data_IF_418860530161
#
_entry.id   IF_418860530161
#
_cell.length_a   1.000
_cell.length_b   1.000
_cell.length_c   1.000
_cell.angle_alpha   90.00
_cell.angle_beta   90.00
_cell.angle_gamma   90.00
#
_symmetry.space_group_name_H-M   'P 1'
#
loop_
_entity.id
_entity.type
_entity.pdbx_description
1 polymer ?
#
# COMPACT_ATOMS: atom_id res chain seq x y z
N UNK A 1 16.22 20.37 6.68
CA UNK A 1 16.12 18.73 6.72
C UNK A 1 14.38 18.71 6.01
N UNK A 2 14.22 19.96 5.03
CA UNK A 2 12.73 19.85 4.14
C UNK A 2 12.84 18.99 2.86
N UNK A 3 13.95 18.86 2.35
CA UNK A 3 14.69 18.01 1.25
C UNK A 3 14.62 16.75 1.29
N UNK A 4 14.99 16.18 2.35
CA UNK A 4 14.78 14.56 2.88
C UNK A 4 13.35 14.42 3.20
N UNK A 5 12.53 15.06 3.60
CA UNK A 5 11.29 15.04 3.90
C UNK A 5 10.03 14.94 2.33
N UNK A 6 11.16 15.73 1.29
CA UNK A 6 10.19 15.60 0.56
C UNK A 6 10.72 14.79 -0.61
N UNK A 7 11.99 13.65 -0.51
CA UNK A 7 12.78 12.93 -0.98
C UNK A 7 11.42 11.42 -0.67
N UNK A 8 11.29 11.65 0.94
CA UNK A 8 10.99 10.44 1.56
C UNK A 8 9.38 10.09 0.96
N UNK A 9 8.97 11.21 0.86
CA UNK A 9 7.30 11.52 0.18
C UNK A 9 7.52 11.14 -0.90
N UNK A 10 7.97 11.30 -1.73
CA UNK A 10 8.06 10.93 -3.01
C UNK A 10 8.40 10.16 -3.57
N UNK A 11 9.42 9.63 -3.08
CA UNK A 11 10.08 8.10 -2.87
C UNK A 11 8.84 7.02 -2.48
N UNK A 12 8.31 7.35 -1.43
CA UNK A 12 6.97 6.79 -0.91
C UNK A 12 5.80 6.56 -1.93
N UNK A 13 5.19 7.59 -2.11
CA UNK A 13 3.84 8.02 -2.44
C UNK A 13 4.07 7.56 -4.21
N UNK A 14 5.05 8.14 -4.77
CA UNK A 14 5.66 7.72 -5.93
C UNK A 14 6.01 6.14 -6.26
N UNK A 15 6.81 5.48 -5.56
CA UNK A 15 7.04 4.68 -5.30
C UNK A 15 5.25 3.31 -5.38
N UNK A 16 4.95 3.34 -4.56
CA UNK A 16 3.13 2.95 -4.79
C UNK A 16 2.20 3.35 -5.61
N UNK A 17 2.42 4.47 -6.31
CA UNK A 17 1.81 4.65 -7.30
C UNK A 17 2.22 4.01 -8.80
N UNK A 18 3.75 3.68 -8.61
CA UNK A 18 4.38 3.26 -9.86
C UNK A 18 3.99 1.83 -9.65
N UNK A 19 4.13 1.00 -8.72
CA UNK A 19 3.96 -0.60 -8.34
C UNK A 19 2.12 -0.82 -8.84
N UNK A 20 1.75 -0.38 -8.25
CA UNK A 20 0.04 -0.15 -8.51
C UNK A 20 -0.46 -0.44 -9.11
N UNK A 21 -0.07 1.06 -10.11
CA UNK A 21 -1.18 1.30 -11.56
C UNK A 21 -0.48 0.85 -12.56
N UNK A 22 1.16 0.77 -12.79
CA UNK A 22 1.89 0.28 -13.58
C UNK A 22 2.54 -0.93 -13.67
N UNK A 23 3.18 -0.92 -12.99
CA UNK A 23 4.09 -2.28 -12.55
C UNK A 23 3.00 -3.43 -12.39
N UNK A 24 1.62 -3.68 -11.66
CA UNK A 24 0.99 -4.70 -11.47
C UNK A 24 0.11 -5.23 -12.93
N UNK A 25 -0.46 -4.35 -13.74
CA UNK A 25 -0.87 -4.17 -14.63
C UNK A 25 -0.03 -4.78 -15.54
N UNK A 26 1.27 -4.49 -16.27
CA UNK A 26 2.42 -4.69 -16.98
C UNK A 26 2.95 -6.24 -16.70
N UNK A 27 2.72 -6.80 -15.01
CA UNK A 27 3.17 -8.70 -14.73
C UNK A 27 1.91 -9.28 -15.13
N UNK A 28 0.78 -8.53 -15.22
CA UNK A 28 -0.60 -9.28 -15.76
C UNK A 28 -0.51 -9.51 -17.27
N UNK A 29 -0.24 -8.88 -17.79
CA UNK A 29 0.16 -9.04 -19.16
C UNK A 29 1.22 -9.56 -20.00
N UNK A 30 2.19 -9.73 -19.47
CA UNK A 30 3.62 -10.86 -19.37
C UNK A 30 3.71 -12.15 -19.05
N UNK A 31 3.48 -12.12 -17.61
CA UNK A 31 3.26 -13.29 -16.93
C UNK A 31 1.83 -14.00 -16.82
N UNK A 32 1.84 -15.38 -17.00
CA UNK A 32 0.54 -16.12 -16.39
C UNK A 32 0.11 -15.71 -14.99
N UNK A 33 -1.02 -15.61 -14.52
CA UNK A 33 -1.69 -15.26 -13.69
C UNK A 33 -1.29 -16.01 -12.28
N UNK A 34 -0.67 -16.77 -12.29
CA UNK A 34 -0.42 -17.72 -11.45
C UNK A 34 1.39 -16.78 -10.79
N UNK A 35 2.10 -16.73 -11.90
CA UNK A 35 2.84 -16.06 -11.46
C UNK A 35 3.41 -14.59 -11.48
N UNK A 36 2.14 -13.77 -12.35
CA UNK A 36 2.00 -12.53 -11.78
C UNK A 36 1.75 -11.98 -10.60
N UNK A 37 0.66 -12.53 -9.98
CA UNK A 37 -0.03 -12.43 -8.62
C UNK A 37 1.14 -12.77 -7.53
N UNK A 38 2.28 -13.96 -7.58
CA UNK A 38 3.21 -13.78 -6.30
C UNK A 38 4.11 -13.15 -6.64
N UNK A 39 3.97 -12.85 -8.09
CA UNK A 39 5.66 -10.92 -8.00
C UNK A 39 5.01 -10.22 -7.27
N UNK A 40 3.19 -9.56 -8.02
CA UNK A 40 2.80 -8.34 -7.33
C UNK A 40 2.80 -8.50 -5.86
N UNK A 41 2.50 -9.75 -5.13
CA UNK A 41 2.34 -10.13 -3.84
C UNK A 41 3.70 -9.64 -3.50
N UNK A 42 5.00 -9.82 -3.80
CA UNK A 42 6.35 -9.40 -3.12
C UNK A 42 6.26 -8.35 -3.58
N UNK A 43 6.47 -7.63 -4.45
CA UNK A 43 6.24 -6.09 -4.98
C UNK A 43 5.64 -5.20 -3.85
N UNK A 44 4.33 -5.60 -3.87
CA UNK A 44 3.75 -4.97 -2.62
C UNK A 44 3.96 -5.21 -1.38
N UNK A 45 4.64 -6.03 -0.79
CA UNK A 45 5.68 -6.68 0.29
C UNK A 45 6.32 -5.64 0.42
N UNK A 46 7.41 -5.43 -0.60
CA UNK A 46 8.59 -4.55 -0.84
C UNK A 46 7.95 -3.20 -0.57
N UNK A 47 7.14 -2.67 -1.18
CA UNK A 47 6.71 -1.51 -0.29
C UNK A 47 5.90 -0.85 0.33
N UNK A 48 5.18 -2.05 1.18
CA UNK A 48 5.05 -1.92 2.35
C UNK A 48 5.69 -1.99 3.46
N UNK A 49 7.25 -2.66 3.47
CA UNK A 49 8.30 -2.10 4.26
C UNK A 49 8.70 -0.57 4.21
N UNK A 50 8.84 -0.51 2.89
CA UNK A 50 9.53 0.53 2.14
C UNK A 50 8.34 2.12 3.23
N UNK A 51 7.25 1.90 3.08
CA UNK A 51 6.24 2.62 3.45
C UNK A 51 5.84 2.86 4.67
N UNK A 52 6.91 2.01 5.60
CA UNK A 52 6.72 1.84 7.12
C UNK A 52 7.96 2.73 7.74
N UNK A 53 9.05 1.92 6.76
CA UNK A 53 10.25 3.01 6.87
C UNK A 53 10.02 4.38 7.11
N UNK A 54 9.70 4.80 5.60
CA UNK A 54 9.14 6.07 5.02
C UNK A 54 8.52 6.75 6.13
N UNK A 55 7.38 6.16 6.27
CA UNK A 55 5.95 6.87 7.51
C UNK A 55 6.25 7.06 8.92
N UNK A 56 7.31 5.85 9.42
CA UNK A 56 7.76 6.30 10.56
C UNK A 56 8.87 7.15 10.17
N UNK A 57 9.69 7.44 9.65
CA UNK A 57 10.64 8.26 9.61
C UNK A 57 10.33 9.94 9.60
N UNK A 58 8.85 9.83 8.83
CA UNK A 58 7.95 11.41 8.58
C UNK A 58 6.98 11.75 9.85
N UNK A 59 6.82 10.64 10.47
CA UNK A 59 6.30 10.61 12.10
C UNK A 59 7.46 11.00 13.14
N UNK A 60 8.35 10.54 12.57
CA UNK A 60 9.91 10.96 13.66
C UNK A 60 10.10 12.65 13.42
N UNK A 61 10.01 12.90 12.57
CA UNK A 61 11.01 13.86 12.09
C UNK A 61 9.66 15.31 12.38
N UNK A 62 8.29 14.81 11.90
CA UNK A 62 6.94 15.82 12.89
C UNK A 62 7.17 15.75 13.88
N UNK A 63 7.28 14.50 14.95
CA UNK A 63 7.11 14.86 16.40
C UNK A 63 7.90 15.30 16.88
N UNK A 64 9.42 15.70 16.15
CA UNK A 64 10.87 16.70 16.86
C UNK A 64 10.32 17.84 16.51
N UNK A 65 9.81 18.78 15.45
CA UNK A 65 9.29 19.59 14.76
C UNK A 65 8.04 20.41 15.73
N UNK A 66 7.21 19.77 15.73
CA UNK A 66 6.11 20.43 15.95
C UNK A 66 5.24 19.95 17.51
N UNK A 67 6.07 18.43 17.77
CA UNK A 67 6.00 18.34 19.29
C UNK A 67 4.25 17.98 19.49
N UNK A 68 3.62 17.37 20.79
CA UNK A 68 1.94 17.60 20.84
C UNK A 68 1.30 18.33 20.28
N UNK A 69 1.66 19.93 20.07
CA UNK A 69 0.95 20.67 19.35
C UNK A 69 0.52 20.07 17.62
N UNK A 70 1.86 19.67 17.30
CA UNK A 70 1.26 18.86 15.50
C UNK A 70 0.20 17.78 15.50
N UNK A 71 -0.02 16.96 16.86
CA UNK A 71 -0.58 15.60 16.58
C UNK A 71 -2.01 15.88 16.41
N UNK A 72 -2.41 17.46 16.34
CA UNK A 72 -4.18 17.71 15.85
C UNK A 72 -3.93 18.48 14.44
N UNK A 73 -2.50 18.05 13.73
CA UNK A 73 -2.63 18.08 12.36
C UNK A 73 -3.08 16.86 11.30
N UNK A 74 -4.24 17.54 10.25
CA UNK A 74 -4.41 16.59 9.41
C UNK A 74 -3.56 15.74 8.44
N UNK A 75 -2.14 16.25 8.61
CA UNK A 75 -0.80 15.58 7.82
C UNK A 75 -0.73 14.26 8.86
N UNK A 76 -0.82 14.68 10.01
CA UNK A 76 -0.27 13.09 10.69
C UNK A 76 -0.83 12.30 10.76
N UNK A 77 -2.10 12.84 10.30
CA UNK A 77 -3.87 11.60 11.24
C UNK A 77 -3.67 10.81 9.35
N UNK A 78 -3.11 11.54 8.07
CA UNK A 78 -2.83 10.87 7.14
C UNK A 78 -2.05 10.09 6.86
N UNK A 79 -0.57 10.50 7.27
CA UNK A 79 0.36 9.24 7.40
C UNK A 79 -0.14 8.21 8.44
N UNK A 80 -0.85 8.61 9.59
CA UNK A 80 -1.00 7.26 9.96
C UNK A 80 -2.12 6.36 9.34
N UNK A 81 -2.95 6.94 8.89
CA UNK A 81 -4.33 6.46 8.05
C UNK A 81 -3.33 5.89 6.65
N UNK A 82 -2.50 6.03 5.93
CA UNK A 82 -1.99 5.71 5.27
C UNK A 82 -0.59 4.36 5.85
N UNK A 83 -0.53 4.83 6.55
CA UNK A 83 -0.03 3.33 7.73
C UNK A 83 -0.46 2.04 7.89
N UNK A 84 -1.61 2.57 8.63
CA UNK A 84 -2.87 1.77 8.87
C UNK A 84 -3.14 0.78 7.70
N UNK A 85 -3.35 1.56 6.49
CA UNK A 85 -3.60 0.87 5.01
C UNK A 85 -2.79 0.21 4.95
N UNK A 86 -1.15 0.39 4.84
CA UNK A 86 -0.04 -0.10 4.56
C UNK A 86 -0.21 -1.61 4.95
N UNK A 87 -0.32 -1.57 6.88
CA UNK A 87 -0.79 -2.78 7.64
C UNK A 87 -1.85 -3.43 7.34
N UNK A 88 -2.93 -3.28 7.17
CA UNK A 88 -3.96 -3.61 7.03
C UNK A 88 -3.99 -4.17 5.67
N UNK A 89 -2.75 -3.84 4.60
CA UNK A 89 -2.96 -4.45 2.93
C UNK A 89 -2.17 -6.07 3.07
N UNK A 90 -0.72 -5.56 4.19
CA UNK A 90 0.20 -6.18 3.93
C UNK A 90 -0.22 -7.58 4.93
N UNK A 91 -0.72 -7.32 5.94
CA UNK A 91 -0.48 -8.13 7.06
C UNK A 91 -1.59 -8.84 7.62
N UNK A 92 -3.08 -8.72 7.03
CA UNK A 92 -4.24 -9.10 6.72
C UNK A 92 -4.99 -9.71 5.41
N UNK A 93 -4.52 -8.46 4.33
CA UNK A 93 -5.23 -8.73 3.16
C UNK A 93 -4.27 -10.13 2.13
N UNK A 94 -3.13 -9.79 2.40
CA UNK A 94 -2.21 -10.27 1.55
C UNK A 94 -1.55 -12.08 1.92
N UNK A 95 -1.65 -12.41 3.29
CA UNK A 95 -2.22 -13.86 3.80
C UNK A 95 -3.02 -14.54 3.10
N UNK A 96 -4.35 -13.83 3.76
CA UNK A 96 -5.65 -14.39 3.23
C UNK A 96 -5.79 -14.58 1.71
N UNK A 97 -5.40 -14.02 1.03
CA UNK A 97 -5.21 -14.37 -0.49
C UNK A 97 -4.04 -15.14 -0.80
N UNK A 98 -3.17 -15.34 -0.26
CA UNK A 98 -1.98 -16.17 -0.23
C UNK A 98 -2.66 -17.51 0.34
N UNK A 99 -3.71 -17.62 1.57
CA UNK A 99 -3.77 -18.71 1.91
C UNK A 99 -5.58 -19.66 0.78
N UNK A 100 -5.89 -18.96 0.48
CA UNK A 100 -7.30 -19.18 -1.07
C UNK A 100 -6.70 -19.25 -2.45
N UNK A 101 -5.87 -18.96 -2.84
CA UNK A 101 -5.01 -19.45 -3.99
C UNK A 101 -4.03 -20.44 -3.97
N UNK A 102 -3.63 -21.19 -2.55
CA UNK A 102 -2.82 -22.43 -2.27
C UNK A 102 -4.51 -23.34 -1.74
N UNK A 103 -5.46 -23.30 -1.55
CA UNK A 103 -6.89 -23.96 -1.98
C UNK A 103 -7.88 -23.71 -3.19
N UNK A 104 -7.10 -22.89 -3.88
CA UNK A 104 -7.76 -22.97 -5.34
C UNK A 104 -6.77 -24.02 -6.90
N UNK A 105 -5.34 -24.21 -5.39
CA UNK A 105 -4.52 -24.82 -6.38
C UNK A 105 -5.14 -26.46 -6.45
N UNK A 106 -5.42 -26.64 -5.37
CA UNK A 106 -5.43 -28.09 -4.95
C UNK A 106 -7.05 -28.47 -5.21
N UNK A 107 -8.30 -27.80 -5.26
CA UNK A 107 -9.41 -27.64 -5.23
C UNK A 107 -9.88 -27.14 -6.55
N UNK A 108 -10.16 -28.67 -7.81
CA UNK A 108 -10.50 -28.39 -9.14
C UNK A 108 -11.96 -27.14 -9.44
N UNK A 109 -11.32 -26.32 -9.98
CA UNK A 109 -12.23 -24.64 -10.57
C UNK A 109 -13.13 -24.43 -10.20
N UNK A 110 -14.44 -25.44 -9.60
CA UNK A 110 -15.61 -25.09 -9.83
C UNK A 110 -16.37 -25.03 -8.78
N UNK A 111 -15.69 -24.94 -7.32
CA UNK A 111 -16.74 -24.05 -6.47
C UNK A 111 -16.21 -23.37 -5.32
N UNK A 112 -15.45 -22.68 -5.95
CA UNK A 112 -14.58 -21.67 -5.03
C UNK A 112 -14.23 -20.01 -5.31
N UNK A 113 -15.04 -19.62 -6.30
CA UNK A 113 -14.94 -18.51 -7.34
C UNK A 113 -15.54 -17.13 -6.77
N UNK A 114 -15.99 -17.02 -5.74
CA UNK A 114 -16.49 -16.04 -4.85
C UNK A 114 -15.58 -15.33 -4.00
N UNK A 115 -14.26 -16.27 -3.11
CA UNK A 115 -13.69 -15.73 -2.25
C UNK A 115 -12.64 -14.72 -2.62
N UNK A 116 -12.08 -15.31 -3.29
CA UNK A 116 -10.79 -14.75 -4.08
C UNK A 116 -10.99 -13.43 -4.47
N UNK A 117 -12.13 -13.28 -5.75
CA UNK A 117 -12.39 -12.48 -5.90
C UNK A 117 -12.77 -11.38 -5.44
N UNK A 118 -13.63 -11.35 -3.64
CA UNK A 118 -13.95 -10.35 -3.32
C UNK A 118 -12.98 -10.24 -2.29
N UNK A 119 -11.64 -10.59 -1.56
CA UNK A 119 -10.47 -10.31 -1.19
C UNK A 119 -9.80 -8.78 -2.25
N UNK A 120 -9.57 -9.89 -3.58
CA UNK A 120 -9.09 -8.76 -4.51
C UNK A 120 -9.58 -7.83 -4.28
N UNK A 121 -11.16 -7.41 -4.76
CA UNK A 121 -11.76 -6.43 -4.65
C UNK A 121 -11.33 -5.59 -3.62
N UNK A 122 -11.46 -5.81 -2.44
CA UNK A 122 -11.07 -5.44 -1.03
C UNK A 122 -10.05 -4.95 -1.19
N UNK A 123 -8.91 -5.24 -1.52
CA UNK A 123 -7.13 -5.45 -1.94
C UNK A 123 -7.49 -3.60 -2.34
N UNK A 124 -7.67 -3.84 -3.81
CA UNK A 124 -8.06 -2.85 -4.49
C UNK A 124 -8.33 -1.33 -4.28
N UNK A 125 -9.22 -1.66 -3.32
CA UNK A 125 -10.01 -0.73 -3.03
C UNK A 125 -9.88 -0.45 -1.70
N UNK A 126 -9.06 -0.74 -1.06
CA UNK A 126 -7.94 -0.35 0.13
C UNK A 126 -6.40 0.53 -0.65
N UNK A 127 -5.81 0.20 -1.66
CA UNK A 127 -5.08 0.51 -2.14
C UNK A 127 -5.76 2.06 -2.92
N UNK A 128 -6.73 1.90 -3.51
CA UNK A 128 -7.26 3.03 -4.23
C UNK A 128 -7.70 4.40 -2.63
N UNK A 129 -8.25 3.85 -1.85
CA UNK A 129 -8.40 4.81 -1.22
C UNK A 129 -6.84 5.40 -0.57
N UNK A 130 -5.26 4.27 -0.45
CA UNK A 130 -4.45 4.92 -0.10
C UNK A 130 -3.98 5.69 -1.22
N UNK A 131 -4.38 5.40 -2.40
CA UNK A 131 -3.64 6.31 -3.41
C UNK A 131 -4.32 7.94 -3.12
N UNK A 132 -5.61 8.06 -2.93
CA UNK A 132 -6.22 9.11 -2.90
C UNK A 132 -6.02 9.99 -1.51
N UNK A 133 -5.77 9.44 -0.36
CA UNK A 133 -5.02 9.77 0.69
C UNK A 133 -3.89 10.43 0.31
N UNK A 134 -2.72 9.42 0.09
CA UNK A 134 -1.62 10.21 -0.74
C UNK A 134 -1.92 11.16 -1.52
N UNK A 135 -2.63 11.30 -2.99
CA UNK A 135 -3.22 12.35 -3.13
C UNK A 135 -3.26 13.63 -2.76
N UNK A 136 -3.98 13.70 -1.22
CA UNK A 136 -4.76 14.42 -0.74
C UNK A 136 -3.45 15.24 -0.07
N UNK A 137 -2.56 14.22 0.42
CA UNK A 137 -1.43 14.67 1.09
C UNK A 137 -0.28 15.47 0.44
N UNK A 138 -0.57 15.10 -0.74
CA UNK A 138 0.52 15.58 -1.97
C UNK A 138 0.11 17.22 -2.12
N UNK A 139 -1.60 17.74 -2.40
CA UNK A 139 -1.94 18.38 -3.05
C UNK A 139 -1.94 19.51 -1.64
N UNK A 140 -1.95 18.91 -0.27
CA UNK A 140 -2.16 19.56 0.51
C UNK A 140 -0.94 20.33 1.32
N UNK A 141 -0.15 20.98 0.11
CA UNK A 141 0.54 21.43 0.21
C UNK A 141 1.25 22.71 1.00
N UNK A 142 1.47 23.24 2.07
CA UNK A 142 1.82 24.35 2.95
C UNK A 142 0.69 25.43 2.53
N UNK A 143 -0.39 25.68 3.24
CA UNK A 143 -0.78 27.44 3.17
C UNK A 143 -0.29 27.80 4.22
#
# INVERSE_FOLDING_TARGET
MDGLRAITRTFWIGGMWIIGIIVTPVLFSVLDRGTAGMVAGKLFSAIAWVGLVCGVFLLVDFIWRDGLRGVKSATFWLIIGMLSCTLINHFAVSPIIANLKLQMNQAAEGLFGGGFATWHAISSLIYLLQSLMALAYILRRDS
#
